data_IF_727478607169
#
_entry.id   IF_727478607169
#
_cell.length_a   1.000
_cell.length_b   1.000
_cell.length_c   1.000
_cell.angle_alpha   90.00
_cell.angle_beta   90.00
_cell.angle_gamma   90.00
#
_symmetry.space_group_name_H-M   'P 1'
#
loop_
_entity.id
_entity.type
_entity.pdbx_description
1 polymer ?
#
# COMPACT_ATOMS: atom_id res chain seq x y z
N UNK A 1 2.95 -30.84 18.20
CA UNK A 1 4.08 -30.09 17.16
C UNK A 1 5.29 -30.00 18.24
N UNK A 2 6.49 -30.51 17.58
CA UNK A 2 7.83 -30.17 18.93
C UNK A 2 7.78 -28.38 18.84
N UNK A 3 8.26 -27.64 19.65
CA UNK A 3 8.92 -26.68 19.72
C UNK A 3 9.51 -25.85 18.77
N UNK A 4 10.16 -26.39 18.57
CA UNK A 4 11.74 -25.95 17.68
C UNK A 4 10.94 -25.72 16.01
N UNK A 5 9.50 -26.64 15.91
CA UNK A 5 8.61 -26.82 14.47
C UNK A 5 8.27 -25.54 14.50
N UNK A 6 7.52 -25.25 15.72
CA UNK A 6 6.81 -23.80 15.88
C UNK A 6 7.32 -22.65 15.72
N UNK A 7 8.66 -22.63 16.33
CA UNK A 7 9.64 -21.70 16.08
C UNK A 7 9.68 -20.97 14.37
N UNK A 8 10.48 -22.34 13.62
CA UNK A 8 10.52 -22.36 12.57
C UNK A 8 9.97 -22.14 11.50
N UNK A 9 8.40 -22.10 12.02
CA UNK A 9 7.23 -21.46 11.14
C UNK A 9 6.88 -20.41 11.29
N UNK A 10 7.25 -19.96 12.57
CA UNK A 10 6.85 -18.53 12.60
C UNK A 10 7.98 -17.62 12.28
N UNK A 11 9.21 -18.03 12.00
CA UNK A 11 10.31 -17.72 11.45
C UNK A 11 10.03 -17.56 9.54
N UNK A 12 9.09 -18.20 8.90
CA UNK A 12 8.59 -18.59 8.10
C UNK A 12 7.61 -17.64 7.60
N UNK A 13 7.32 -17.40 8.18
CA UNK A 13 5.66 -16.49 8.85
C UNK A 13 6.08 -14.60 8.50
N UNK A 14 7.23 -14.71 9.25
CA UNK A 14 7.82 -13.59 9.07
C UNK A 14 8.57 -13.40 8.24
N UNK A 15 9.16 -14.27 7.43
CA UNK A 15 9.89 -14.06 6.64
C UNK A 15 8.81 -13.57 4.99
N UNK A 16 7.99 -14.55 5.09
CA UNK A 16 6.70 -14.37 4.02
C UNK A 16 6.03 -13.06 4.00
N UNK A 17 5.72 -12.34 5.29
CA UNK A 17 5.27 -11.30 5.81
C UNK A 17 6.19 -9.94 5.69
N UNK A 18 7.38 -10.23 5.83
CA UNK A 18 8.77 -9.38 5.60
C UNK A 18 8.47 -9.14 4.20
N UNK A 19 8.76 -10.15 3.04
CA UNK A 19 8.79 -10.53 1.66
C UNK A 19 7.77 -9.37 0.94
N UNK A 20 6.35 -9.70 1.44
CA UNK A 20 5.15 -9.10 0.94
C UNK A 20 5.04 -7.66 1.36
N UNK A 21 5.82 -7.32 2.42
CA UNK A 21 5.75 -5.91 2.97
C UNK A 21 6.56 -4.97 2.14
N UNK A 22 8.16 -5.59 2.50
CA UNK A 22 8.89 -4.57 1.86
C UNK A 22 9.11 -4.62 0.24
N UNK A 23 8.00 -5.62 -0.53
CA UNK A 23 8.00 -5.32 -2.06
C UNK A 23 7.31 -4.34 -2.22
N UNK A 24 6.40 -3.36 -1.81
CA UNK A 24 5.69 -1.68 -1.68
C UNK A 24 6.98 -0.99 -1.62
N UNK A 25 7.31 -0.70 -1.08
CA UNK A 25 8.87 0.13 -0.21
C UNK A 25 9.86 0.03 -1.47
N UNK A 26 10.31 -0.99 -1.66
CA UNK A 26 11.39 -1.27 -2.84
C UNK A 26 11.48 -1.38 -3.87
N UNK A 27 10.41 -1.51 -4.67
CA UNK A 27 9.68 -1.20 -5.72
C UNK A 27 10.11 0.87 -6.07
N UNK A 28 9.44 1.01 -5.24
CA UNK A 28 9.59 2.32 -5.40
C UNK A 28 10.48 3.21 -5.32
N UNK A 29 11.77 2.75 -4.98
CA UNK A 29 12.90 3.60 -5.31
C UNK A 29 13.62 3.17 -6.23
N UNK A 30 13.36 2.05 -7.03
CA UNK A 30 13.46 1.47 -8.34
C UNK A 30 12.64 1.93 -9.25
N UNK A 31 11.43 2.30 -9.34
CA UNK A 31 10.68 3.16 -10.38
C UNK A 31 11.17 3.48 -11.36
N UNK A 32 12.04 5.07 -10.58
CA UNK A 32 12.54 5.78 -12.19
C UNK A 32 13.48 4.67 -12.78
N UNK A 33 14.46 4.07 -12.74
CA UNK A 33 14.95 3.14 -13.64
C UNK A 33 14.23 2.01 -14.30
N UNK A 34 13.05 1.70 -13.58
CA UNK A 34 12.14 0.32 -14.22
C UNK A 34 11.29 1.84 -15.86
N UNK A 35 10.92 2.88 -15.49
CA UNK A 35 10.56 3.48 -16.08
C UNK A 35 11.28 4.41 -17.41
N UNK A 36 12.66 4.29 -17.00
CA UNK A 36 13.63 4.47 -17.88
C UNK A 36 13.61 3.46 -19.24
N UNK A 37 13.98 1.99 -18.68
CA UNK A 37 14.84 0.90 -19.06
C UNK A 37 13.89 0.64 -19.91
N UNK A 38 12.15 0.36 -19.55
CA UNK A 38 11.11 0.11 -20.16
C UNK A 38 10.71 0.93 -20.97
N UNK A 39 10.66 2.33 -21.03
CA UNK A 39 10.02 3.59 -21.81
C UNK A 39 8.72 3.81 -21.19
N UNK A 40 8.53 3.31 -20.35
CA UNK A 40 7.25 3.22 -19.38
C UNK A 40 6.58 3.84 -18.99
N UNK A 41 6.48 5.77 -19.10
CA UNK A 41 6.36 6.83 -18.36
C UNK A 41 4.86 6.75 -18.25
N UNK A 42 3.71 6.54 -19.15
CA UNK A 42 2.88 6.84 -19.20
C UNK A 42 2.03 5.53 -18.45
N UNK A 43 2.96 4.55 -17.86
CA UNK A 43 2.13 3.32 -17.33
C UNK A 43 2.97 3.21 -15.99
N UNK A 44 3.63 4.66 -15.50
CA UNK A 44 4.22 3.96 -14.37
C UNK A 44 3.21 3.82 -12.90
N UNK A 45 2.59 4.14 -12.87
CA UNK A 45 1.30 4.66 -11.84
C UNK A 45 0.68 2.60 -11.71
N UNK A 46 0.44 1.86 -13.05
CA UNK A 46 -0.66 0.71 -12.92
C UNK A 46 1.16 -0.36 -12.78
N UNK A 47 2.72 -0.03 -12.64
CA UNK A 47 3.55 -1.12 -12.22
C UNK A 47 3.48 -1.36 -10.47
N UNK A 48 2.81 -0.26 -9.87
CA UNK A 48 2.31 -0.35 -7.83
C UNK A 48 1.13 -0.55 -7.90
N UNK A 49 0.19 0.06 -8.93
CA UNK A 49 -1.62 -0.28 -8.81
C UNK A 49 -2.23 -1.59 -9.14
N UNK A 50 -1.39 -1.99 -9.88
CA UNK A 50 -2.04 -3.66 -10.62
C UNK A 50 -1.29 -4.80 -9.28
N UNK A 51 -0.14 -4.61 -8.62
CA UNK A 51 -0.27 -5.05 -7.82
C UNK A 51 -0.73 -4.89 -6.19
N UNK A 52 -0.94 -4.03 -5.87
CA UNK A 52 -1.66 -3.39 -4.72
C UNK A 52 -2.93 -3.55 -4.76
N UNK A 53 -3.76 -3.36 -6.14
CA UNK A 53 -5.06 -3.82 -6.60
C UNK A 53 -5.79 -5.80 -6.42
N UNK A 54 -4.76 -5.71 -7.18
CA UNK A 54 -4.93 -7.57 -7.12
C UNK A 54 -4.40 -8.35 -5.52
N UNK A 55 -3.68 -7.59 -4.88
CA UNK A 55 -3.42 -7.74 -3.31
C UNK A 55 -4.65 -7.80 -2.61
N UNK A 56 -4.93 -6.63 -2.93
CA UNK A 56 -6.44 -6.08 -2.20
C UNK A 56 -7.70 -6.84 -2.82
N UNK A 57 -7.95 -7.37 -3.96
CA UNK A 57 -8.97 -8.24 -4.22
C UNK A 57 -8.78 -9.66 -3.70
N UNK A 58 -7.35 -10.30 -3.55
CA UNK A 58 -7.52 -11.57 -3.16
C UNK A 58 -7.23 -11.44 -1.61
N UNK A 59 -6.94 -10.91 -0.92
CA UNK A 59 -7.26 -11.20 0.39
C UNK A 59 -8.17 -11.25 1.14
N UNK A 60 -9.58 -10.98 0.99
CA UNK A 60 -10.33 -11.54 1.36
C UNK A 60 -10.99 -13.22 0.74
N UNK A 61 -10.86 -13.17 -0.81
CA UNK A 61 -10.80 -14.56 -1.24
C UNK A 61 -10.05 -15.50 -0.31
N UNK A 62 -8.73 -15.16 -0.11
CA UNK A 62 -7.82 -16.14 0.52
C UNK A 62 -8.43 -16.15 1.74
N UNK A 63 -8.93 -15.20 2.52
CA UNK A 63 -9.51 -15.14 4.15
C UNK A 63 -10.84 -16.43 3.96
N UNK A 64 -11.76 -16.33 3.21
CA UNK A 64 -13.09 -17.38 3.04
C UNK A 64 -12.58 -18.75 2.26
N UNK A 65 -11.72 -19.06 1.62
CA UNK A 65 -11.24 -20.16 0.80
C UNK A 65 -10.13 -20.97 1.83
N UNK A 66 -9.78 -20.04 3.03
CA UNK A 66 -9.12 -20.80 3.71
C UNK A 66 -9.35 -21.62 4.60
N UNK A 67 -11.23 -21.38 5.14
CA UNK A 67 -11.90 -22.22 5.85
C UNK A 67 -12.40 -23.19 5.30
N UNK A 68 -12.46 -23.37 4.28
CA UNK A 68 -13.13 -24.33 2.72
C UNK A 68 -11.47 -25.52 2.46
N UNK A 69 -10.33 -24.83 1.95
CA UNK A 69 -10.02 -25.89 1.51
C UNK A 69 -8.50 -25.94 2.15
N UNK A 70 -8.04 -25.27 3.58
CA UNK A 70 -7.14 -25.56 4.38
C UNK A 70 -6.60 -24.47 4.24
N UNK A 71 -5.63 -24.15 5.19
CA UNK A 71 -4.80 -23.16 5.56
C UNK A 71 -3.20 -22.82 4.43
N UNK A 72 -2.76 -24.21 4.84
CA UNK A 72 -1.32 -24.91 4.46
C UNK A 72 -1.77 -24.60 2.80
N UNK A 73 -2.51 -25.40 2.03
CA UNK A 73 -2.64 -25.57 0.75
C UNK A 73 -2.76 -23.61 0.05
N UNK A 74 -3.17 -23.19 0.70
CA UNK A 74 -3.64 -21.97 0.17
C UNK A 74 -2.51 -20.97 0.43
N UNK A 75 -1.61 -20.92 1.49
CA UNK A 75 -0.48 -20.25 2.01
C UNK A 75 0.43 -20.60 0.69
N UNK A 76 0.85 -21.61 0.64
CA UNK A 76 1.59 -22.56 -0.29
C UNK A 76 1.37 -22.29 -1.98
N UNK A 77 0.47 -21.69 -2.03
CA UNK A 77 -0.25 -21.37 -3.42
C UNK A 77 -0.14 -19.80 -4.00
N UNK A 78 -0.62 -19.19 -2.83
CA UNK A 78 0.12 -17.69 -2.54
C UNK A 78 1.41 -17.26 -2.62
N UNK A 79 2.02 -18.35 -1.71
CA UNK A 79 3.91 -18.31 -1.91
C UNK A 79 4.15 -18.52 -3.58
N UNK A 80 3.97 -19.77 -4.13
CA UNK A 80 3.94 -19.81 -5.66
C UNK A 80 3.68 -18.49 -6.26
N UNK A 81 2.33 -18.01 -6.66
CA UNK A 81 2.10 -16.96 -7.36
C UNK A 81 2.96 -16.11 -6.88
N UNK A 82 3.24 -15.43 -5.70
CA UNK A 82 3.97 -14.60 -5.54
C UNK A 82 5.49 -14.59 -6.00
N UNK A 83 6.15 -15.77 -5.86
CA UNK A 83 7.58 -15.97 -5.87
C UNK A 83 7.69 -16.35 -7.85
N UNK A 84 6.37 -16.80 -8.48
CA UNK A 84 6.40 -17.00 -10.08
C UNK A 84 6.35 -15.32 -10.48
N UNK A 85 5.68 -15.10 -9.77
CA UNK A 85 5.32 -13.23 -10.07
C UNK A 85 6.53 -12.53 -10.26
N UNK A 86 7.23 -12.63 -8.96
CA UNK A 86 8.39 -11.51 -8.96
C UNK A 86 9.35 -12.06 -9.91
N UNK A 87 9.61 -13.38 -9.96
CA UNK A 87 10.81 -13.84 -10.79
C UNK A 87 10.27 -13.25 -12.34
N UNK A 88 8.91 -13.36 -13.05
CA UNK A 88 8.47 -12.76 -14.09
C UNK A 88 8.49 -11.34 -13.90
N UNK A 89 8.29 -10.95 -12.89
CA UNK A 89 8.96 -9.64 -12.72
C UNK A 89 9.78 -8.37 -13.20
N UNK A 90 11.21 -9.67 -12.72
CA UNK A 90 12.31 -9.65 -12.68
C UNK A 90 12.68 -10.09 -14.17
N UNK A 91 12.36 -10.54 -14.69
CA UNK A 91 12.94 -10.51 -16.70
C UNK A 91 11.65 -9.82 -17.08
N UNK A 92 11.10 -9.40 -16.61
CA UNK A 92 10.45 -8.58 -17.66
C UNK A 92 10.47 -7.86 -19.25
N UNK A 93 10.44 -7.94 -20.42
CA UNK A 93 10.98 -7.33 -21.53
C UNK A 93 10.54 -6.03 -21.88
N UNK A 94 9.23 -5.54 -21.26
CA UNK A 94 8.69 -4.71 -21.61
C UNK A 94 7.77 -4.36 -20.45
N UNK A 95 7.10 -3.37 -20.38
CA UNK A 95 6.35 -2.76 -19.58
C UNK A 95 4.82 -3.77 -19.29
N UNK A 96 4.40 -3.98 -20.01
CA UNK A 96 3.34 -4.46 -20.53
C UNK A 96 3.04 -6.02 -19.33
N UNK A 97 4.54 -6.76 -19.95
CA UNK A 97 4.91 -8.17 -19.14
C UNK A 97 5.00 -7.98 -17.52
N UNK A 98 5.66 -6.77 -17.44
CA UNK A 98 5.91 -6.47 -15.81
C UNK A 98 5.02 -6.25 -14.97
N UNK A 99 3.64 -5.46 -16.05
CA UNK A 99 1.81 -5.05 -15.38
C UNK A 99 1.55 -6.98 -15.21
N UNK A 100 1.26 -7.32 -15.57
CA UNK A 100 1.05 -8.74 -16.17
C UNK A 100 1.41 -9.53 -14.70
N UNK A 101 2.82 -9.68 -14.43
CA UNK A 101 3.49 -10.47 -13.81
C UNK A 101 3.19 -9.89 -12.45
N UNK A 102 3.55 -8.47 -12.13
CA UNK A 102 2.68 -7.51 -10.73
C UNK A 102 1.41 -8.15 -10.92
N UNK A 103 0.03 -8.15 -11.34
CA UNK A 103 -0.94 -8.75 -11.23
C UNK A 103 -0.83 -10.23 -10.59
N UNK A 104 -0.04 -11.18 -11.10
CA UNK A 104 0.07 -12.62 -10.63
C UNK A 104 0.85 -11.98 -9.07
N UNK A 105 1.83 -11.86 -9.06
CA UNK A 105 2.85 -11.13 -7.80
C UNK A 105 1.65 -10.68 -6.64
N UNK A 106 1.07 -9.75 -7.11
CA UNK A 106 -0.37 -9.02 -5.93
C UNK A 106 -1.30 -10.28 -5.40
N UNK A 107 -2.06 -11.08 -7.05
CA UNK A 107 -2.66 -12.38 -6.09
C UNK A 107 -1.93 -13.02 -5.20
N UNK A 108 -0.59 -13.74 -5.38
CA UNK A 108 0.24 -14.53 -4.18
C UNK A 108 0.15 -13.70 -2.70
N UNK A 109 0.31 -12.06 -2.96
CA UNK A 109 0.78 -11.76 -1.65
C UNK A 109 -0.63 -11.49 -1.06
N UNK A 110 -1.88 -11.84 -1.67
CA UNK A 110 -3.09 -10.85 -1.32
C UNK A 110 -3.42 -12.64 -0.08
N UNK A 111 -2.81 -13.46 -0.32
CA UNK A 111 -3.43 -14.40 0.78
C UNK A 111 -2.10 -14.64 1.89
N UNK A 112 -1.01 -13.61 2.24
CA UNK A 112 0.21 -13.87 3.40
C UNK A 112 -0.22 -13.17 4.44
N UNK A 113 -1.15 -12.18 4.33
CA UNK A 113 -1.57 -11.66 5.46
C UNK A 113 -2.70 -12.22 6.19
N UNK A 114 -3.86 -12.82 5.62
CA UNK A 114 -4.83 -13.07 6.03
C UNK A 114 -4.83 -14.87 7.06
N UNK A 115 -3.78 -15.45 6.00
CA UNK A 115 -3.44 -16.99 6.44
C UNK A 115 -2.03 -16.89 7.66
N UNK A 116 -1.43 -15.57 7.50
CA UNK A 116 -0.18 -15.33 8.62
C UNK A 116 -1.13 -15.75 9.97
N UNK A 117 -2.06 -14.45 9.94
CA UNK A 117 -2.94 -14.61 11.07
C UNK A 117 -3.74 -16.08 11.98
N UNK A 118 -4.18 -16.38 10.67
CA UNK A 118 -4.99 -17.81 10.83
C UNK A 118 -3.86 -18.69 11.57
N UNK A 119 -2.97 -19.02 10.64
CA UNK A 119 -1.83 -19.93 11.03
C UNK A 119 -1.50 -19.73 12.44
N UNK A 120 -0.93 -18.38 12.88
CA UNK A 120 -0.67 -18.02 14.62
C UNK A 120 -1.61 -18.56 15.00
N UNK A 121 -2.87 -18.53 14.52
CA UNK A 121 -3.83 -18.98 15.61
C UNK A 121 -4.20 -20.20 15.86
N UNK A 122 -3.29 -21.18 15.18
CA UNK A 122 -3.59 -22.83 15.10
C UNK A 122 -2.30 -23.38 15.85
N UNK A 123 -1.30 -22.50 15.97
CA UNK A 123 -0.24 -22.71 16.73
C UNK A 123 0.31 -22.24 18.00
N UNK A 124 -0.55 -21.09 18.43
CA UNK A 124 -0.37 -20.83 19.47
C UNK A 124 -1.92 -20.57 20.74
N UNK A 125 -1.59 -20.51 21.26
CA UNK A 125 -2.85 -20.24 22.60
C UNK A 125 -3.01 -19.08 22.72
N UNK A 126 -4.23 -18.38 22.31
CA UNK A 126 -5.09 -16.75 23.01
C UNK A 126 -4.26 -16.14 23.44
N UNK A 127 -3.34 -16.86 24.92
CA UNK A 127 -2.45 -15.69 25.45
C UNK A 127 -1.18 -15.17 25.13
N UNK A 128 -0.53 -16.41 24.07
CA UNK A 128 0.94 -16.10 23.36
C UNK A 128 0.97 -15.44 22.07
N UNK A 129 -0.69 -15.43 21.28
CA UNK A 129 -0.77 -14.65 20.06
C UNK A 129 -0.55 -13.34 20.36
N UNK A 130 -0.91 -12.57 21.14
CA UNK A 130 -0.73 -11.10 21.34
C UNK A 130 0.98 -10.83 21.05
N UNK A 131 1.72 -11.45 21.65
CA UNK A 131 3.29 -11.81 21.63
C UNK A 131 3.40 -11.80 20.25
N UNK A 132 2.97 -12.98 19.77
CA UNK A 132 3.75 -13.25 18.51
C UNK A 132 3.15 -12.33 17.17
N UNK A 133 1.64 -12.30 17.57
CA UNK A 133 1.15 -11.51 16.63
C UNK A 133 2.48 -9.73 16.70
N UNK A 134 2.82 -9.24 17.33
CA UNK A 134 3.23 -8.20 17.63
C UNK A 134 5.00 -8.36 16.78
N UNK A 135 5.38 -9.89 17.33
CA UNK A 135 6.71 -9.88 16.73
C UNK A 135 6.78 -9.88 15.12
N UNK A 136 5.44 -10.54 14.56
CA UNK A 136 5.36 -10.75 13.10
C UNK A 136 4.87 -9.11 12.94
N UNK A 137 4.53 -8.47 13.15
CA UNK A 137 4.03 -6.82 12.94
C UNK A 137 5.43 -6.42 12.66
N UNK A 138 6.59 -6.72 13.56
CA UNK A 138 7.91 -5.95 13.61
C UNK A 138 8.38 -6.23 11.75
N UNK A 139 8.12 -7.35 11.43
CA UNK A 139 8.84 -7.38 9.68
C UNK A 139 8.15 -6.26 8.94
N UNK A 140 6.70 -5.49 8.98
CA UNK A 140 6.19 -4.16 8.55
C UNK A 140 7.38 -3.30 8.95
N UNK A 141 7.24 -3.30 10.08
CA UNK A 141 8.59 -1.91 10.58
C UNK A 141 9.49 -2.25 9.46
N UNK A 142 10.41 -3.57 9.58
CA UNK A 142 11.87 -3.95 9.30
C UNK A 142 11.42 -3.69 7.75
N UNK A 143 10.59 -4.36 7.01
CA UNK A 143 10.45 -3.85 5.73
C UNK A 143 10.19 -1.89 5.23
N UNK A 144 9.57 -1.34 5.83
CA UNK A 144 9.60 -0.06 6.29
C UNK A 144 10.90 0.83 6.04
N UNK A 145 11.63 0.22 6.70
CA UNK A 145 13.29 0.41 6.81
C UNK A 145 14.19 0.15 6.19
N UNK A 146 14.00 -1.15 5.88
CA UNK A 146 15.16 -1.46 5.11
C UNK A 146 14.91 -1.60 3.54
N UNK A 147 13.43 -1.41 3.31
CA UNK A 147 13.23 -1.87 1.74
C UNK A 147 13.65 -1.00 0.79
N UNK A 148 13.46 0.69 0.95
CA UNK A 148 14.14 1.96 0.27
C UNK A 148 15.71 1.22 0.35
N UNK A 149 16.43 1.10 1.30
CA UNK A 149 17.66 1.55 1.26
C UNK A 149 18.44 -0.21 0.49
N UNK A 150 17.61 -1.48 0.41
CA UNK A 150 17.85 -2.20 -0.21
C UNK A 150 17.39 -2.07 -1.60
N UNK A 151 16.30 -1.63 -2.08
CA UNK A 151 15.35 -0.98 -3.39
C UNK A 151 17.12 -0.27 -3.90
N UNK A 152 17.55 1.00 -3.46
CA UNK A 152 18.37 1.85 -3.91
C UNK A 152 19.64 1.41 -4.09
N UNK A 153 20.08 0.44 -2.77
CA UNK A 153 21.65 -0.89 -3.15
C UNK A 153 21.31 -1.44 -4.51
N UNK A 154 20.13 -2.07 -4.43
CA UNK A 154 19.98 -3.43 -5.83
C UNK A 154 20.12 -2.44 -7.24
N UNK A 155 19.54 -1.28 -7.22
CA UNK A 155 19.50 -0.72 -8.64
C UNK A 155 21.10 -0.15 -8.47
N UNK A 156 21.03 0.89 -7.75
CA UNK A 156 22.75 1.24 -7.77
C UNK A 156 24.05 0.12 -8.19
N UNK A 157 23.99 -0.84 -7.32
CA UNK A 157 25.20 -1.83 -7.87
C UNK A 157 24.64 -2.67 -8.82
N UNK A 158 24.09 -2.90 -9.06
CA UNK A 158 23.23 -4.22 -9.90
C UNK A 158 22.52 -3.74 -11.11
N UNK A 159 21.04 -3.93 -10.77
CA UNK A 159 19.92 -3.51 -11.59
C UNK A 159 18.38 -3.91 -10.99
N UNK A 160 17.52 -2.65 -11.69
CA UNK A 160 16.35 -2.93 -10.76
C UNK A 160 15.83 -4.51 -11.11
N UNK A 161 16.12 -5.17 -12.01
CA UNK A 161 15.56 -6.74 -11.53
C UNK A 161 15.91 -7.45 -10.65
N UNK A 162 17.23 -7.60 -10.11
CA UNK A 162 17.12 -7.82 -8.52
C UNK A 162 16.38 -7.34 -7.76
N UNK A 163 15.63 -6.20 -7.66
CA UNK A 163 14.51 -5.99 -6.48
C UNK A 163 13.34 -7.13 -6.72
N UNK A 164 13.06 -7.74 -7.57
CA UNK A 164 12.05 -8.74 -7.65
C UNK A 164 13.18 -9.79 -7.63
N UNK A 165 14.05 -10.14 -7.88
CA UNK A 165 14.90 -11.90 -7.75
C UNK A 165 14.87 -12.04 -6.77
N UNK A 166 15.21 -10.76 -5.61
CA UNK A 166 15.73 -11.08 -4.28
C UNK A 166 14.59 -12.27 -3.59
N UNK A 167 13.29 -12.07 -3.83
CA UNK A 167 12.04 -12.52 -3.17
C UNK A 167 12.17 -14.20 -3.50
N UNK A 168 12.39 -14.27 -4.73
CA UNK A 168 12.76 -15.67 -5.45
C UNK A 168 13.35 -17.09 -4.65
N UNK A 169 14.83 -16.42 -4.27
CA UNK A 169 15.15 -17.42 -3.20
C UNK A 169 14.51 -17.64 -1.80
N UNK A 170 14.00 -16.52 -1.03
CA UNK A 170 13.18 -16.13 0.02
C UNK A 170 11.96 -17.19 0.07
N UNK A 171 10.82 -16.94 -1.32
CA UNK A 171 10.05 -17.26 -1.15
C UNK A 171 10.08 -19.01 -1.69
N UNK A 172 10.89 -19.76 -1.85
CA UNK A 172 11.60 -20.97 -1.96
C UNK A 172 11.64 -21.36 -0.76
N UNK A 173 12.45 -20.86 0.11
CA UNK A 173 12.79 -21.24 1.62
C UNK A 173 11.63 -20.80 2.25
N UNK A 174 10.44 -20.09 2.04
CA UNK A 174 9.54 -20.11 2.85
C UNK A 174 8.60 -21.40 2.61
N UNK A 175 8.43 -21.18 1.71
CA UNK A 175 7.82 -22.62 0.76
C UNK A 175 8.06 -23.98 1.51
N UNK A 176 9.17 -23.91 1.25
CA UNK A 176 9.71 -25.68 1.69
C UNK A 176 9.61 -25.65 3.35
N UNK A 177 9.53 -24.38 3.92
CA UNK A 177 9.43 -24.87 5.45
C UNK A 177 8.47 -24.95 6.13
N UNK A 178 7.32 -24.41 4.78
CA UNK A 178 5.78 -24.83 5.55
C UNK A 178 5.57 -25.75 4.92
N UNK A 179 5.84 -26.50 3.98
CA UNK A 179 5.69 -27.68 3.31
C UNK A 179 5.70 -28.96 4.26
N UNK A 180 7.15 -28.64 4.72
CA UNK A 180 7.29 -29.93 5.70
C UNK A 180 7.16 -29.54 7.19
N UNK A 181 7.28 -28.36 7.61
CA UNK A 181 7.10 -27.90 9.01
C UNK A 181 5.99 -27.70 9.87
N UNK A 182 4.54 -27.20 8.63
CA UNK A 182 3.41 -26.81 9.03
C UNK A 182 2.67 -27.92 8.93
N UNK A 183 1.50 -28.71 9.38
CA UNK A 183 0.91 -29.81 10.05
C UNK A 183 -0.33 -29.06 10.49
N UNK A 184 -1.46 -28.70 9.47
CA UNK A 184 -2.35 -28.05 9.81
C UNK A 184 -3.50 -29.50 10.29
N UNK A 185 -4.12 -28.54 12.15
CA UNK A 185 -4.89 -29.37 12.82
C UNK A 185 -6.19 -29.33 13.02
N UNK A 186 -6.29 -27.97 11.78
CA UNK A 186 -8.16 -27.62 11.69
C UNK A 186 -9.06 -28.72 10.79
N UNK A 187 -9.75 -29.24 11.38
CA UNK A 187 -11.10 -30.06 10.66
C UNK A 187 -11.86 -28.75 10.20
N UNK A 188 -11.46 -29.41 8.49
CA UNK A 188 -12.54 -28.58 7.32
C UNK A 188 -13.76 -28.37 7.88
N UNK A 189 -14.40 -26.87 7.90
CA UNK A 189 -15.62 -26.75 8.21
C UNK A 189 -16.40 -27.63 6.52
N UNK A 190 -17.62 -27.51 7.58
CA UNK A 190 -18.48 -28.10 6.02
C UNK A 190 -19.10 -26.54 5.62
N UNK A 191 -18.91 -26.31 4.43
CA UNK A 191 -19.18 -25.15 3.28
C UNK A 191 -19.95 -24.11 3.51
N UNK A 192 -19.51 -23.31 4.41
CA UNK A 192 -20.73 -22.16 4.12
C UNK A 192 -20.50 -21.12 2.76
N UNK A 193 -22.09 -20.99 3.19
CA UNK A 193 -22.10 -20.32 1.90
C UNK A 193 -20.97 -19.32 1.67
N UNK A 194 -19.98 -19.15 0.27
CA UNK A 194 -19.00 -18.37 -0.05
C UNK A 194 -20.00 -17.62 -0.66
N UNK A 195 -19.74 -15.97 -0.16
CA UNK A 195 -20.76 -14.53 -1.05
C UNK A 195 -19.68 -14.55 -1.95
N UNK A 196 -20.31 -15.18 -3.14
CA UNK A 196 -19.68 -15.02 -4.78
C UNK A 196 -20.48 -14.21 -5.48
N UNK A 197 -21.13 -13.55 -4.82
CA UNK A 197 -21.75 -12.10 -5.79
C UNK A 197 -21.23 -10.69 -4.88
N UNK A 198 -20.73 -10.96 -3.56
CA UNK A 198 -19.62 -9.97 -2.84
C UNK A 198 -18.65 -9.87 -3.53
N UNK A 199 -17.88 -10.74 -3.52
CA UNK A 199 -16.62 -11.12 -3.96
C UNK A 199 -16.67 -11.00 -5.83
N UNK A 200 -17.71 -11.13 -6.47
CA UNK A 200 -17.14 -10.58 -7.88
C UNK A 200 -17.55 -8.79 -8.15
N UNK A 201 -18.79 -8.70 -7.23
CA UNK A 201 -19.04 -6.66 -7.68
C UNK A 201 -18.06 -5.89 -6.90
N UNK A 202 -16.94 -6.68 -5.66
CA UNK A 202 -16.27 -5.86 -4.83
C UNK A 202 -14.87 -6.31 -6.24
N UNK A 203 -14.52 -7.00 -6.58
CA UNK A 203 -13.49 -7.37 -7.83
C UNK A 203 -13.62 -5.80 -8.83
N UNK A 204 -15.23 -6.39 -9.39
CA UNK A 204 -15.17 -5.80 -10.78
C UNK A 204 -15.34 -3.93 -10.65
N UNK A 205 -15.57 -3.81 -9.20
CA UNK A 205 -15.39 -1.98 -8.49
C UNK A 205 -14.54 -1.32 -8.52
N UNK A 206 -13.08 -2.26 -8.33
CA UNK A 206 -12.01 -2.28 -7.62
C UNK A 206 -11.53 -1.94 -9.12
N UNK A 207 -11.64 -3.32 -10.01
CA UNK A 207 -10.76 -3.22 -11.15
C UNK A 207 -11.17 -2.19 -12.20
N UNK A 208 -12.65 -1.66 -12.58
CA UNK A 208 -13.28 -0.91 -13.14
C UNK A 208 -12.56 0.82 -12.51
N UNK A 209 -12.33 1.09 -11.23
CA UNK A 209 -12.32 1.82 -10.62
C UNK A 209 -10.96 2.20 -11.44
N UNK A 210 -10.15 1.80 -11.17
CA UNK A 210 -8.66 1.86 -11.57
C UNK A 210 -8.81 1.75 -13.15
N UNK A 211 -9.36 0.80 -13.85
CA UNK A 211 -9.41 1.55 -15.43
C UNK A 211 -9.57 2.58 -15.76
N UNK A 212 -10.54 2.65 -15.15
CA UNK A 212 -11.86 4.43 -15.19
C UNK A 212 -10.46 5.38 -15.40
N UNK A 213 -9.80 5.99 -14.01
CA UNK A 213 -9.07 6.64 -13.42
C UNK A 213 -7.51 6.77 -14.63
N UNK A 214 -7.81 5.72 -15.23
CA UNK A 214 -5.99 5.42 -15.94
C UNK A 214 -6.89 5.80 -17.34
N UNK A 215 -7.82 5.45 -17.51
CA UNK A 215 -8.76 6.36 -18.89
C UNK A 215 -8.97 7.70 -19.06
N UNK A 216 -9.01 8.23 -17.98
CA UNK A 216 -9.28 9.87 -18.08
C UNK A 216 -7.62 10.59 -18.41
N UNK A 217 -7.04 9.75 -18.94
CA UNK A 217 -5.27 10.45 -19.30
C UNK A 217 -5.20 10.22 -20.93
N UNK A 218 -6.22 9.50 -21.62
CA UNK A 218 -6.22 9.05 -22.91
C UNK A 218 -7.76 9.08 -23.90
N UNK A 219 -8.78 8.73 -23.33
CA UNK A 219 -10.11 8.80 -23.38
C UNK A 219 -10.96 9.18 -22.69
N UNK A 220 -11.47 10.78 -21.84
CA UNK A 220 -11.94 11.14 -21.24
C UNK A 220 -13.35 10.54 -21.34
N UNK A 221 -14.06 10.25 -21.48
CA UNK A 221 -15.45 10.08 -21.99
C UNK A 221 -15.83 8.39 -21.83
N UNK A 222 -14.84 7.63 -22.21
CA UNK A 222 -14.69 6.25 -21.98
C UNK A 222 -14.04 5.62 -20.20
N UNK A 223 -13.14 6.77 -19.76
CA UNK A 223 -13.12 7.03 -18.32
C UNK A 223 -14.43 7.16 -17.72
N UNK A 224 -14.94 8.14 -17.35
CA UNK A 224 -16.26 8.37 -16.75
C UNK A 224 -17.27 7.40 -17.02
N UNK A 225 -17.54 6.98 -18.43
CA UNK A 225 -18.45 5.68 -18.08
C UNK A 225 -17.75 4.48 -17.52
N UNK A 226 -16.44 3.79 -17.59
CA UNK A 226 -16.62 3.18 -16.80
C UNK A 226 -16.40 3.31 -15.33
N UNK A 227 -16.20 4.74 -14.94
CA UNK A 227 -16.27 5.10 -13.44
C UNK A 227 -17.95 5.17 -12.90
N UNK A 228 -18.60 5.11 -14.09
CA UNK A 228 -20.04 4.96 -13.75
C UNK A 228 -20.52 3.62 -13.71
N UNK A 229 -19.78 2.94 -14.40
CA UNK A 229 -20.19 1.43 -13.75
C UNK A 229 -19.79 0.88 -13.04
N UNK A 230 -18.36 1.12 -12.34
CA UNK A 230 -18.01 0.84 -11.61
C UNK A 230 -19.06 1.32 -10.28
N UNK A 231 -19.38 2.60 -9.95
CA UNK A 231 -20.23 3.29 -8.82
C UNK A 231 -21.33 1.93 -9.07
N UNK A 232 -21.94 1.99 -10.11
CA UNK A 232 -22.97 0.40 -10.08
C UNK A 232 -22.89 -0.33 -9.48
N UNK A 233 -21.20 -0.58 -9.77
CA UNK A 233 -21.10 -2.83 -9.32
C UNK A 233 -20.96 -2.15 -7.74
N UNK A 234 -20.41 -1.09 -7.36
CA UNK A 234 -20.16 -0.35 -5.86
C UNK A 234 -21.89 -0.76 -5.01
N UNK A 235 -22.49 -0.55 -6.16
CA UNK A 235 -24.45 -0.41 -5.61
C UNK A 235 -24.67 -2.22 -5.24
N UNK A 236 -23.57 -2.69 -6.30
CA UNK A 236 -24.14 -4.18 -6.74
C UNK A 236 -24.10 -4.71 -5.20
N UNK A 237 -22.61 -4.26 -5.34
CA UNK A 237 -21.54 -4.82 -4.06
C UNK A 237 -22.25 -4.69 -2.59
N UNK A 238 -22.76 -3.35 -2.19
CA UNK A 238 -23.68 -2.92 -0.88
C UNK A 238 -24.86 -3.80 -1.10
N UNK A 239 -25.75 -4.20 -2.01
CA UNK A 239 -26.79 -4.82 -2.17
C UNK A 239 -26.55 -6.42 -1.90
N UNK A 240 -25.74 -6.63 -2.18
CA UNK A 240 -25.52 -8.63 -1.90
C UNK A 240 -24.52 -8.51 -0.78
N UNK A 241 -24.11 -7.71 -0.06
CA UNK A 241 -23.73 -7.61 0.92
C UNK A 241 -24.72 -7.64 2.31
N UNK A 242 -25.67 -6.68 1.86
CA UNK A 242 -26.83 -6.88 2.72
C UNK A 242 -27.88 -7.91 2.63
N UNK A 243 -27.72 -8.67 1.69
CA UNK A 243 -28.53 -10.07 1.78
C UNK A 243 -27.86 -11.28 1.93
N UNK A 244 -26.33 -10.75 2.15
CA UNK A 244 -25.37 -12.03 2.11
C UNK A 244 -25.62 -12.61 3.82
N UNK A 245 -26.00 -13.81 4.03
CA UNK A 245 -25.53 -14.46 5.63
C UNK A 245 -24.30 -14.26 6.24
N UNK A 246 -23.43 -14.56 5.35
CA UNK A 246 -22.13 -14.34 6.13
C UNK A 246 -21.25 -13.44 5.28
N UNK A 247 -21.70 -12.04 4.98
CA UNK A 247 -20.92 -11.08 4.82
C UNK A 247 -19.49 -10.91 4.59
N UNK A 248 -18.72 -10.41 3.49
CA UNK A 248 -17.11 -10.10 3.80
C UNK A 248 -17.09 -8.93 4.52
N UNK A 249 -17.74 -7.82 4.23
CA UNK A 249 -18.22 -6.72 4.41
C UNK A 249 -19.02 -6.44 5.36
N UNK A 250 -19.35 -6.38 6.90
CA UNK A 250 -20.65 -5.89 7.39
C UNK A 250 -21.00 -4.62 7.37
N UNK A 251 -21.55 -4.31 6.55
CA UNK A 251 -22.11 -3.02 6.13
C UNK A 251 -22.69 -2.38 7.85
N UNK A 252 -23.44 -2.98 8.17
CA UNK A 252 -23.98 -2.26 9.59
C UNK A 252 -23.15 -1.90 10.32
N UNK A 253 -21.53 -2.45 10.28
CA UNK A 253 -20.68 -1.72 11.16
C UNK A 253 -20.38 -0.11 10.49
N UNK A 254 -20.70 0.54 9.53
CA UNK A 254 -21.04 1.56 8.65
C UNK A 254 -21.75 2.60 9.43
N UNK A 255 -22.94 1.50 9.90
CA UNK A 255 -23.86 2.86 10.79
C UNK A 255 -23.27 3.40 12.04
N UNK A 256 -22.05 2.70 12.39
CA UNK A 256 -21.34 4.08 13.46
C UNK A 256 -20.37 4.90 13.05
N UNK A 257 -20.73 5.90 12.89
CA UNK A 257 -19.99 7.32 12.36
C UNK A 257 -18.76 7.47 12.50
N UNK A 258 -18.50 7.03 13.76
CA UNK A 258 -17.05 7.35 14.39
C UNK A 258 -16.13 5.75 13.63
N UNK A 259 -16.41 4.76 13.54
CA UNK A 259 -16.12 3.52 13.07
C UNK A 259 -15.90 4.41 11.41
N UNK A 260 -16.83 4.33 10.99
CA UNK A 260 -17.01 5.42 9.63
C UNK A 260 -15.92 6.01 9.31
N UNK A 261 -15.34 7.27 10.05
CA UNK A 261 -14.76 7.78 10.23
C UNK A 261 -13.19 7.32 10.27
N UNK A 262 -13.35 6.53 11.07
CA UNK A 262 -11.54 5.54 11.65
C UNK A 262 -11.34 5.15 10.21
N UNK A 263 -12.08 4.13 9.52
CA UNK A 263 -12.11 3.76 8.05
C UNK A 263 -11.49 4.70 7.08
N UNK A 264 -12.65 5.68 7.26
CA UNK A 264 -11.90 6.39 5.88
C UNK A 264 -10.42 7.53 6.04
N UNK A 265 -10.45 7.75 7.41
CA UNK A 265 -9.23 8.59 8.18
C UNK A 265 -7.87 7.57 7.50
N UNK A 266 -8.29 6.25 7.79
CA UNK A 266 -7.35 5.20 7.66
C UNK A 266 -6.63 4.89 6.14
N UNK A 267 -8.47 5.00 5.07
CA UNK A 267 -8.12 4.56 3.73
C UNK A 267 -7.21 6.48 2.97
N UNK A 268 -7.51 7.49 3.47
CA UNK A 268 -6.89 8.26 3.29
C UNK A 268 -5.60 8.54 3.27
N UNK A 269 -5.08 8.88 4.68
CA UNK A 269 -4.09 8.32 5.16
C UNK A 269 -3.05 7.35 4.64
N UNK A 270 -3.41 6.30 4.46
CA UNK A 270 -2.72 5.37 3.23
C UNK A 270 -2.39 5.64 1.68
N UNK A 271 -3.66 6.25 1.56
CA UNK A 271 -3.68 7.05 -0.11
C UNK A 271 -2.65 8.10 -0.14
N UNK A 272 -2.48 9.05 1.18
CA UNK A 272 -1.32 10.14 1.16
C UNK A 272 0.33 9.32 1.76
N UNK A 273 0.07 8.18 2.42
CA UNK A 273 1.17 7.63 2.60
C UNK A 273 2.08 6.95 1.10
N UNK A 274 1.61 6.46 -0.17
CA UNK A 274 2.11 6.36 -1.48
C UNK A 274 2.61 7.14 -2.48
N UNK A 275 1.82 8.92 -1.32
CA UNK A 275 2.46 10.26 -2.37
C UNK A 275 3.64 10.35 -2.07
N UNK A 276 4.18 10.54 -0.84
CA UNK A 276 5.91 11.06 -0.80
C UNK A 276 6.61 9.34 -0.85
N UNK A 277 6.12 8.06 -0.62
CA UNK A 277 7.12 6.65 -0.96
C UNK A 277 6.97 7.02 -2.57
N UNK A 278 6.33 7.03 -3.50
CA UNK A 278 6.44 7.36 -4.61
C UNK A 278 7.18 8.50 -5.34
N UNK A 279 6.57 9.88 -4.65
CA UNK A 279 6.90 11.05 -5.61
C UNK A 279 8.19 11.58 -5.34
N UNK A 280 9.00 11.42 -3.75
CA UNK A 280 10.04 12.02 -3.31
C UNK A 280 10.70 11.56 -4.21
N UNK A 281 11.30 10.16 -4.19
CA UNK A 281 12.17 9.45 -5.06
C UNK A 281 12.35 10.07 -6.28
N UNK A 282 11.28 10.27 -7.33
CA UNK A 282 11.28 11.33 -8.29
C UNK A 282 11.57 12.89 -8.59
N UNK A 283 11.24 13.03 -7.69
CA UNK A 283 11.62 15.02 -7.43
C UNK A 283 12.66 14.70 -7.04
N UNK A 284 13.94 14.03 -6.37
CA UNK A 284 15.06 13.83 -5.70
C UNK A 284 16.17 13.16 -6.90
N UNK A 285 15.53 12.30 -7.67
CA UNK A 285 16.15 11.43 -8.91
C UNK A 285 16.01 12.52 -10.02
N UNK A 286 14.84 13.20 -10.47
CA UNK A 286 14.77 13.75 -11.32
C UNK A 286 15.32 14.85 -11.43
N UNK A 287 15.26 15.81 -10.29
CA UNK A 287 15.34 17.19 -10.43
C UNK A 287 16.96 17.20 -9.83
N UNK A 288 16.98 16.45 -8.45
CA UNK A 288 18.73 16.96 -8.23
C UNK A 288 19.39 15.98 -8.37
N UNK A 289 19.22 14.75 -9.65
CA UNK A 289 20.07 14.00 -9.98
C UNK A 289 20.32 13.01 -8.71
N UNK A 290 19.89 12.67 -7.80
CA UNK A 290 21.17 11.99 -6.69
C UNK A 290 20.35 10.57 -7.18
N UNK A 291 21.52 9.55 -6.92
CA UNK A 291 21.52 8.24 -6.68
C UNK A 291 20.23 7.79 -6.04
N UNK A 292 19.43 6.27 -6.21
CA UNK A 292 18.41 5.81 -5.82
C UNK A 292 18.59 5.77 -4.77
N UNK A 293 19.79 5.13 -3.49
CA UNK A 293 20.10 5.00 -2.62
C UNK A 293 19.30 6.73 -1.36
N UNK A 294 20.15 7.80 -2.29
CA UNK A 294 20.42 8.66 -1.21
C UNK A 294 18.61 8.95 -1.56
N UNK A 295 18.24 8.97 -2.51
CA UNK A 295 16.61 8.96 -2.38
C UNK A 295 15.68 7.97 -1.27
N UNK A 296 16.10 6.95 -1.68
CA UNK A 296 15.22 5.67 -0.52
C UNK A 296 16.02 6.52 1.17
N UNK A 297 16.92 6.77 1.44
CA UNK A 297 17.20 7.68 2.82
C UNK A 297 15.94 8.64 3.10
N UNK A 298 15.32 9.07 2.02
CA UNK A 298 14.03 10.11 2.54
C UNK A 298 13.14 9.01 3.09
N UNK A 299 12.81 8.18 2.46
CA UNK A 299 11.58 7.21 2.63
C UNK A 299 11.84 6.77 3.66
N UNK A 300 13.23 6.12 4.29
CA UNK A 300 13.90 5.36 5.23
C UNK A 300 13.60 6.32 6.69
N UNK A 301 13.75 7.73 6.57
CA UNK A 301 13.46 8.66 7.79
C UNK A 301 11.80 8.47 7.83
N UNK A 302 10.52 8.46 7.39
CA UNK A 302 9.15 8.12 7.56
C UNK A 302 9.11 6.60 8.10
N UNK A 303 10.10 6.04 7.90
CA UNK A 303 9.32 4.38 8.41
C UNK A 303 10.15 4.29 9.81
N UNK A 304 11.60 4.78 9.81
CA UNK A 304 11.80 4.83 11.45
C UNK A 304 10.78 6.23 12.36
N UNK A 305 10.47 7.26 12.05
CA UNK A 305 9.71 8.00 12.61
C UNK A 305 7.94 7.10 13.24
N UNK A 306 7.63 6.70 12.10
CA UNK A 306 6.86 5.79 12.06
C UNK A 306 7.18 4.52 13.20
N UNK A 307 7.83 3.73 13.00
CA UNK A 307 7.90 2.72 14.27
C UNK A 307 8.22 3.38 15.69
N UNK A 308 9.30 4.57 15.71
CA UNK A 308 9.26 5.27 16.99
C UNK A 308 7.99 5.82 17.90
N UNK A 309 6.96 6.60 16.93
CA UNK A 309 6.03 7.40 17.09
C UNK A 309 4.79 5.88 17.72
N UNK A 310 4.68 5.22 16.82
CA UNK A 310 4.03 4.25 17.53
C UNK A 310 3.98 3.51 18.76
N UNK A 311 5.14 3.45 19.56
CA UNK A 311 5.19 3.56 20.77
C UNK A 311 4.92 4.67 21.68
N UNK A 312 4.08 5.78 21.19
CA UNK A 312 3.70 6.31 22.34
C UNK A 312 2.11 6.79 21.83
N UNK A 313 1.50 5.88 21.20
CA UNK A 313 -0.21 5.67 21.30
C UNK A 313 -0.66 5.46 22.30
N UNK A 314 -0.27 4.41 23.34
CA UNK A 314 -0.98 4.08 24.55
C UNK A 314 -1.04 5.52 25.21
N UNK A 315 0.50 5.85 25.85
CA UNK A 315 0.55 7.51 26.73
C UNK A 315 -0.42 8.42 25.85
N UNK A 316 -0.25 8.68 24.86
CA UNK A 316 -1.29 9.48 24.07
C UNK A 316 -3.27 9.54 24.22
N UNK A 317 -3.10 7.93 24.45
CA UNK A 317 -4.80 7.89 24.37
C UNK A 317 -5.38 7.75 26.23
N UNK A 318 -4.22 7.58 26.48
CA UNK A 318 -4.47 7.96 28.29
C UNK A 318 -4.64 9.56 28.73
N UNK A 319 -4.67 10.34 28.12
CA UNK A 319 -4.46 11.87 27.98
C UNK A 319 -5.29 12.21 26.89
N UNK A 320 -5.37 11.96 25.81
CA UNK A 320 -6.32 12.86 24.65
C UNK A 320 -7.35 11.86 24.22
N UNK A 321 -8.41 12.50 23.90
CA UNK A 321 -9.53 11.82 22.92
C UNK A 321 -8.85 11.50 21.39
N UNK A 322 -8.91 10.36 21.22
CA UNK A 322 -8.77 10.01 19.52
C UNK A 322 -8.98 11.13 18.70
N UNK A 323 -9.93 11.66 18.59
CA UNK A 323 -10.50 13.00 18.04
C UNK A 323 -9.46 14.52 17.90
N UNK A 324 -9.49 14.67 18.93
CA UNK A 324 -7.99 15.58 19.53
C UNK A 324 -6.57 15.39 18.67
N UNK A 325 -6.34 13.93 19.26
CA UNK A 325 -5.01 13.50 18.91
C UNK A 325 -4.72 13.38 16.81
N UNK A 326 -5.73 12.98 16.30
CA UNK A 326 -6.01 12.98 15.22
C UNK A 326 -6.02 14.15 14.45
N UNK A 327 -6.99 14.90 14.55
CA UNK A 327 -7.22 16.81 14.37
C UNK A 327 -5.53 17.47 14.39
N UNK A 328 -4.47 17.17 15.63
CA UNK A 328 -3.52 17.74 15.88
C UNK A 328 -2.56 17.38 14.61
N UNK A 329 -2.36 15.94 14.61
CA UNK A 329 -1.39 15.13 13.81
C UNK A 329 -1.71 15.36 12.31
N UNK A 330 -2.84 15.66 12.24
CA UNK A 330 -3.20 15.95 10.71
C UNK A 330 -3.01 17.39 10.60
N UNK A 331 -3.44 18.31 10.96
CA UNK A 331 -3.05 19.28 11.22
C UNK A 331 -1.69 19.16 10.37
N UNK A 332 -0.67 19.12 11.80
CA UNK A 332 0.56 19.11 11.45
C UNK A 332 1.37 18.65 10.46
N UNK A 333 1.77 17.42 9.51
CA UNK A 333 1.26 16.67 8.43
C UNK A 333 0.73 17.61 6.91
N UNK A 334 -0.39 18.40 7.01
CA UNK A 334 -0.83 19.24 6.38
C UNK A 334 -0.02 20.41 5.81
N UNK A 335 0.06 20.79 7.20
CA UNK A 335 1.33 22.14 7.36
C UNK A 335 2.56 21.78 6.28
N UNK A 336 3.15 20.50 6.70
CA UNK A 336 4.04 20.30 6.50
C UNK A 336 4.44 20.19 5.00
N UNK A 337 3.43 19.96 4.19
CA UNK A 337 3.16 19.55 2.92
C UNK A 337 2.88 21.13 1.90
N UNK A 338 2.37 22.21 2.88
CA UNK A 338 2.27 23.46 2.27
C UNK A 338 3.45 23.79 0.85
N UNK A 339 4.43 23.84 1.82
CA UNK A 339 5.21 24.30 0.72
C UNK A 339 6.29 23.27 -0.47
N UNK A 340 5.70 22.49 -0.92
CA UNK A 340 5.85 21.09 -1.27
C UNK A 340 4.58 21.79 -2.91
N UNK A 341 3.74 22.61 -3.20
CA UNK A 341 2.83 22.68 -3.53
C UNK A 341 3.94 24.37 -4.95
N UNK A 342 4.31 25.02 -4.03
CA UNK A 342 5.67 26.28 -4.76
C UNK A 342 6.99 25.85 -4.37
N UNK A 343 7.09 24.58 -3.87
CA UNK A 343 8.98 24.39 -3.84
C UNK A 343 9.00 24.31 -5.34
N UNK A 344 10.40 25.83 -5.36
CA UNK A 344 11.19 25.63 -6.91
C UNK A 344 12.24 24.80 -7.11
N UNK A 345 13.40 24.25 -7.81
CA UNK A 345 14.11 23.91 -8.48
C UNK A 345 15.60 24.02 -6.64
N UNK A 346 15.06 24.80 -6.35
CA UNK A 346 16.28 25.00 -4.77
C UNK A 346 15.64 24.95 -4.24
N UNK A 347 14.67 23.73 -3.74
CA UNK A 347 14.11 23.70 -2.44
C UNK A 347 14.91 22.74 -1.84
N UNK A 348 15.35 23.19 -0.25
CA UNK A 348 16.20 22.52 0.48
C UNK A 348 15.70 21.00 0.13
N UNK A 349 16.92 20.09 0.04
CA UNK A 349 16.90 18.35 -0.09
C UNK A 349 16.80 18.11 1.07
N UNK A 350 17.08 18.37 2.57
CA UNK A 350 16.92 18.44 3.48
C UNK A 350 15.55 18.18 4.44
N UNK A 351 14.69 19.17 3.20
CA UNK A 351 13.17 19.23 3.63
C UNK A 351 12.09 18.34 3.73
N UNK A 352 13.14 17.51 2.69
CA UNK A 352 11.78 15.89 2.25
C UNK A 352 12.14 14.94 3.31
N UNK A 353 13.10 14.37 4.09
CA UNK A 353 13.71 14.30 5.33
C UNK A 353 12.51 14.99 6.13
N UNK A 354 12.54 16.08 6.62
CA UNK A 354 11.98 16.44 7.65
C UNK A 354 10.45 16.05 7.25
N UNK A 355 9.77 16.24 6.01
CA UNK A 355 8.57 15.78 5.47
C UNK A 355 8.51 14.86 6.07
N UNK A 356 8.61 13.96 5.63
CA UNK A 356 8.80 12.38 5.56
C UNK A 356 8.90 11.67 6.41
N UNK A 357 9.54 12.23 7.85
CA UNK A 357 9.93 12.20 8.82
C UNK A 357 8.64 12.55 9.91
N UNK A 358 8.26 13.64 9.57
CA UNK A 358 6.51 13.98 10.25
C UNK A 358 5.23 13.13 9.70
N UNK A 359 5.56 12.86 8.63
CA UNK A 359 4.35 11.58 7.76
C UNK A 359 4.13 10.51 8.67
N UNK A 360 5.33 10.04 8.68
CA UNK A 360 5.52 8.78 9.06
C UNK A 360 5.97 8.54 10.88
N UNK A 361 5.71 9.87 11.42
CA UNK A 361 5.31 9.92 12.41
C UNK A 361 3.87 9.89 13.05
N UNK A 362 2.98 10.77 11.95
CA UNK A 362 1.77 10.94 11.96
C UNK A 362 1.25 9.65 11.57
N UNK A 363 1.73 8.88 10.69
CA UNK A 363 1.18 7.12 10.36
C UNK A 363 1.20 6.59 11.07
N UNK A 364 2.36 6.21 12.29
CA UNK A 364 2.67 5.58 13.51
C UNK A 364 1.35 6.24 14.15
N UNK A 365 1.44 7.27 14.66
CA UNK A 365 0.08 7.40 16.04
C UNK A 365 -1.22 7.21 15.30
N UNK A 366 -1.50 7.87 14.29
CA UNK A 366 -3.01 7.61 13.97
C UNK A 366 -3.39 6.75 13.33
N UNK A 367 -2.74 5.51 12.55
CA UNK A 367 -3.09 4.33 11.84
C UNK A 367 -2.96 2.75 13.07
N UNK A 368 -2.09 3.09 13.97
CA UNK A 368 -2.41 2.49 15.10
C UNK A 368 -3.53 2.09 16.47
N UNK A 369 -3.72 3.66 16.61
CA UNK A 369 -4.76 4.01 16.77
C UNK A 369 -6.08 3.74 16.65
N UNK A 370 -6.31 3.61 14.95
CA UNK A 370 -7.34 3.59 14.15
C UNK A 370 -8.04 2.35 14.77
N UNK A 371 -6.71 1.18 14.50
CA UNK A 371 -7.50 -0.10 14.59
C UNK A 371 -7.85 -0.35 15.95
N UNK A 372 -6.82 -0.18 16.91
CA UNK A 372 -7.09 0.02 18.36
C UNK A 372 -8.80 0.70 18.61
N UNK A 373 -8.91 1.80 17.89
CA UNK A 373 -10.81 2.19 18.22
C UNK A 373 -11.59 1.57 17.42
N UNK A 374 -11.15 1.13 16.14
CA UNK A 374 -12.43 0.43 15.90
C UNK A 374 -12.76 -1.15 16.57
N UNK A 375 -11.64 -1.85 16.90
CA UNK A 375 -11.60 -3.14 17.70
C UNK A 375 -12.44 -2.72 18.76
N UNK A 376 -12.12 -1.94 19.45
CA UNK A 376 -13.35 -1.24 20.69
C UNK A 376 -14.37 -0.68 20.27
N UNK A 377 -15.09 -0.34 19.15
CA UNK A 377 -16.15 0.21 18.80
C UNK A 377 -17.10 -1.49 18.61
N UNK A 378 -16.65 -2.24 18.31
CA UNK A 378 -17.39 -3.43 17.85
C UNK A 378 -17.42 -4.45 19.06
N UNK A 379 -18.44 -5.51 19.28
CA UNK A 379 -18.37 -6.69 20.06
C UNK A 379 -17.09 -7.63 19.77
N UNK A 380 -16.78 -8.12 21.26
CA UNK A 380 -15.65 -9.36 20.45
C UNK A 380 -15.94 -9.98 19.62
N UNK A 381 -16.80 -10.70 19.36
CA UNK A 381 -17.28 -11.17 17.96
C UNK A 381 -17.21 -11.21 16.63
N UNK A 382 -16.81 -9.78 16.86
CA UNK A 382 -16.98 -9.06 15.45
C UNK A 382 -15.08 -7.97 14.98
N UNK A 383 -14.57 -8.20 16.29
CA UNK A 383 -13.40 -7.61 16.45
C UNK A 383 -12.12 -8.24 14.70
N UNK A 384 -11.92 -9.50 14.78
CA UNK A 384 -11.82 -10.25 13.56
C UNK A 384 -12.39 -8.99 12.04
N UNK A 385 -13.70 -8.89 11.98
CA UNK A 385 -14.35 -8.06 10.84
C UNK A 385 -13.72 -6.83 10.82
N UNK A 386 -13.98 -6.37 11.75
CA UNK A 386 -13.66 -4.66 11.81
C UNK A 386 -11.86 -4.57 11.55
N UNK A 387 -11.21 -5.72 12.26
CA UNK A 387 -9.66 -5.51 11.64
C UNK A 387 -9.60 -5.93 10.26
N UNK A 388 -10.05 -6.43 9.97
CA UNK A 388 -10.00 -6.92 8.06
C UNK A 388 -10.67 -5.37 7.65
N UNK A 389 -11.78 -4.71 8.13
CA UNK A 389 -12.11 -3.66 6.83
C UNK A 389 -11.26 -2.95 6.88
N UNK A 390 -10.72 -1.91 7.98
CA UNK A 390 -9.50 -1.09 8.26
C UNK A 390 -8.40 -1.76 7.63
N UNK A 391 -7.89 -2.78 7.24
CA UNK A 391 -6.94 -3.23 6.99
C UNK A 391 -7.02 -3.23 5.10
N UNK A 392 -8.25 -3.25 4.84
CA UNK A 392 -9.15 -3.51 3.41
C UNK A 392 -8.94 -2.02 3.09
N UNK A 393 -9.40 -0.90 3.74
CA UNK A 393 -9.33 0.16 3.47
C UNK A 393 -7.27 0.89 3.23
N UNK A 394 -7.12 0.43 4.11
CA UNK A 394 -5.21 0.86 4.16
C UNK A 394 -5.02 0.32 2.59
N UNK A 395 -5.26 -0.86 2.29
CA UNK A 395 -4.90 -1.57 1.04
C UNK A 395 -5.47 -0.72 -0.12
N UNK A 396 -6.63 -0.27 -0.20
CA UNK A 396 -7.59 0.44 -1.07
C UNK A 396 -7.10 1.63 -0.95
N UNK A 397 -6.38 2.71 -0.53
CA UNK A 397 -6.37 4.45 0.02
C UNK A 397 -4.95 4.04 -1.15
N UNK A 398 -3.93 3.53 -0.65
CA UNK A 398 -2.53 3.39 -1.77
C UNK A 398 -3.15 2.81 -3.22
N UNK A 399 -3.63 1.94 -3.37
CA UNK A 399 -4.21 1.55 -4.40
C UNK A 399 -4.92 2.27 -5.30
N UNK A 400 -6.03 3.19 -5.20
CA UNK A 400 -6.85 4.15 -5.72
C UNK A 400 -5.79 5.32 -5.93
N UNK A 401 -4.90 5.67 -5.15
CA UNK A 401 -4.58 6.97 -4.86
C UNK A 401 -2.95 7.04 -6.01
N UNK A 402 -2.41 5.80 -5.95
CA UNK A 402 -1.19 5.63 -6.71
C UNK A 402 -2.48 6.04 -8.39
N UNK A 403 -3.36 5.41 -9.03
CA UNK A 403 -3.84 5.51 -9.78
C UNK A 403 -4.54 6.72 -10.27
N UNK A 404 -4.68 7.57 -9.03
CA UNK A 404 -5.15 9.36 -9.07
C UNK A 404 -3.54 10.18 -9.34
N UNK A 405 -2.70 9.88 -8.41
CA UNK A 405 -1.55 10.64 -8.43
C UNK A 405 -1.31 10.41 -10.00
N UNK A 406 -1.16 9.18 -10.38
CA UNK A 406 -0.08 8.59 -11.91
C UNK A 406 -0.88 9.40 -13.08
N UNK A 407 -2.30 9.48 -12.83
CA UNK A 407 -3.29 10.12 -13.90
C UNK A 407 -2.95 11.70 -13.74
N UNK A 408 -2.93 12.33 -12.50
CA UNK A 408 -2.09 13.57 -12.71
C UNK A 408 -1.31 13.68 -12.99
N UNK A 409 -0.33 13.36 -12.78
CA UNK A 409 1.16 13.22 -13.63
C UNK A 409 1.45 13.51 -14.95
N UNK A 410 0.65 12.66 -15.35
CA UNK A 410 0.67 12.18 -17.03
C UNK A 410 -0.56 13.62 -17.38
N UNK A 411 -1.24 13.65 -16.88
CA UNK A 411 -2.55 14.81 -17.61
C UNK A 411 -1.65 16.67 -17.43
N UNK A 412 -1.15 16.42 -16.24
CA UNK A 412 0.22 18.01 -16.40
C UNK A 412 0.89 17.66 -17.34
N UNK A 413 2.04 16.29 -17.26
CA UNK A 413 2.91 16.73 -18.37
C UNK A 413 2.62 16.93 -19.84
N UNK A 414 1.36 15.78 -20.18
CA UNK A 414 1.35 16.02 -21.61
C UNK A 414 0.43 17.66 -21.74
N UNK A 415 -0.09 18.19 -20.92
CA UNK A 415 -0.81 19.58 -20.96
C UNK A 415 0.65 20.95 -21.33
N UNK A 416 1.76 20.38 -20.55
CA UNK A 416 2.39 21.28 -20.86
C UNK A 416 4.10 20.63 -21.65
N UNK A 417 3.64 20.07 -22.54
CA UNK A 417 4.89 19.53 -23.30
C UNK A 417 5.51 20.39 -23.91
N UNK A 418 5.10 21.95 -24.73
CA UNK A 418 5.59 23.04 -25.26
C UNK A 418 6.91 22.88 -26.15
N UNK A 419 6.37 21.70 -27.12
CA UNK A 419 7.79 21.26 -28.30
C UNK A 419 8.59 20.11 -27.61
N UNK A 420 8.49 19.70 -26.16
CA UNK A 420 9.49 19.23 -25.45
C UNK A 420 8.85 17.65 -25.82
N UNK A 421 9.70 16.56 -26.08
CA UNK A 421 8.70 15.44 -26.28
C UNK A 421 8.84 14.25 -25.10
N UNK A 422 7.44 13.29 -25.15
CA UNK A 422 7.56 13.12 -23.73
C UNK A 422 8.79 11.66 -23.67
N UNK A 423 9.12 11.50 -24.52
CA UNK A 423 10.37 10.31 -24.26
C UNK A 423 11.62 11.32 -23.70
N UNK A 424 11.78 12.65 -23.83
CA UNK A 424 13.19 13.01 -23.15
C UNK A 424 12.89 13.93 -21.95
N UNK A 425 10.83 14.24 -21.30
CA UNK A 425 10.78 13.93 -20.14
C UNK A 425 10.48 12.58 -19.25
N UNK A 426 10.84 11.83 -19.99
CA UNK A 426 10.88 10.15 -19.66
C UNK A 426 11.89 9.82 -19.27
N UNK A 427 13.24 10.08 -20.04
CA UNK A 427 14.56 10.30 -19.65
C UNK A 427 14.98 10.93 -18.62
N UNK A 428 14.30 12.16 -18.58
CA UNK A 428 15.09 12.48 -17.33
C UNK A 428 14.12 12.30 -16.22
N UNK A 429 12.93 12.05 -15.63
CA UNK A 429 13.00 11.58 -14.82
C UNK A 429 13.61 10.30 -14.40
N UNK A 430 13.92 9.54 -15.09
CA UNK A 430 14.38 8.43 -15.36
C UNK A 430 16.19 8.63 -14.70
N UNK A 431 16.72 9.22 -15.45
CA UNK A 431 18.13 9.31 -15.55
C UNK A 431 18.76 10.32 -14.24
N UNK A 432 19.09 9.63 -13.31
CA UNK A 432 20.11 10.00 -11.95
C UNK A 432 21.49 10.56 -12.78
N UNK A 433 21.51 10.58 -14.38
CA UNK A 433 22.29 10.58 -15.24
C UNK A 433 22.69 12.54 -15.52
N UNK A 434 23.51 12.83 -15.60
CA UNK A 434 24.05 14.12 -15.81
C UNK A 434 23.91 14.29 -17.12
N UNK A 435 23.43 13.73 -18.01
CA UNK A 435 23.11 14.17 -19.86
C UNK A 435 22.61 15.31 -19.88
N UNK A 436 23.32 16.39 -20.15
CA UNK A 436 22.42 17.63 -20.58
C UNK A 436 21.67 17.15 -22.15
N UNK A 437 20.73 17.83 -21.74
CA UNK A 437 20.01 17.59 -22.69
C UNK A 437 19.19 19.15 -23.02
N UNK A 438 19.32 19.02 -24.51
CA UNK A 438 18.58 20.34 -25.14
C UNK A 438 16.94 20.54 -24.46
N UNK A 439 17.06 21.74 -23.65
CA UNK A 439 15.95 22.18 -23.01
C UNK A 439 15.41 21.73 -21.68
N UNK A 440 16.51 21.52 -21.27
CA UNK A 440 16.66 20.58 -19.79
C UNK A 440 15.60 21.61 -18.74
N UNK A 441 15.77 22.86 -18.45
CA UNK A 441 15.16 24.05 -17.89
C UNK A 441 13.63 23.73 -18.21
N UNK A 442 13.31 23.57 -19.28
CA UNK A 442 11.82 23.09 -19.93
C UNK A 442 11.23 21.96 -18.95
N UNK A 443 12.01 20.96 -19.06
CA UNK A 443 11.52 19.68 -18.77
C UNK A 443 11.79 19.49 -16.94
N UNK A 444 12.30 20.29 -16.95
CA UNK A 444 12.48 20.25 -15.01
C UNK A 444 11.03 20.90 -14.78
N UNK A 445 10.75 22.29 -15.38
CA UNK A 445 9.90 22.93 -15.10
C UNK A 445 8.33 21.73 -15.06
N UNK A 446 8.57 21.49 -16.27
CA UNK A 446 7.07 20.37 -16.14
C UNK A 446 7.00 19.79 -15.61
N UNK A 447 8.30 19.01 -15.46
CA UNK A 447 8.39 18.05 -14.10
C UNK A 447 7.52 18.71 -12.82
N UNK A 448 8.33 19.53 -12.42
CA UNK A 448 8.02 20.20 -10.93
C UNK A 448 6.43 20.72 -11.24
N UNK A 449 5.77 21.03 -11.91
CA UNK A 449 4.64 21.51 -12.13
C UNK A 449 3.58 20.55 -11.81
N UNK A 450 4.03 19.27 -12.92
CA UNK A 450 3.15 17.86 -12.59
C UNK A 450 3.19 17.12 -11.01
N UNK A 451 4.78 17.59 -10.64
CA UNK A 451 4.82 17.28 -8.78
C UNK A 451 3.48 17.93 -7.99
N UNK A 452 4.21 19.32 -7.99
CA UNK A 452 3.00 20.10 -7.51
C UNK A 452 1.49 20.08 -7.64
N UNK A 453 1.04 19.39 -8.58
CA UNK A 453 -0.52 19.00 -8.59
C UNK A 453 -0.65 17.23 -8.05
N UNK A 454 0.04 16.54 -7.92
CA UNK A 454 0.48 15.51 -7.38
C UNK A 454 -0.07 15.64 -5.36
N UNK A 455 1.18 16.80 -4.55
CA UNK A 455 0.88 17.08 -3.70
C UNK A 455 -0.28 18.23 -3.24
N UNK A 456 -0.89 18.74 -4.72
CA UNK A 456 -2.03 19.37 -4.26
C UNK A 456 -3.22 18.37 -3.45
N UNK A 457 -2.79 17.39 -4.51
CA UNK A 457 -4.13 16.21 -4.19
C UNK A 457 -4.03 15.47 -2.94
N UNK A 458 -2.85 15.89 -2.64
CA UNK A 458 -2.45 14.91 -0.58
C UNK A 458 -2.97 16.21 -0.05
N UNK A 459 -2.88 17.36 -0.25
CA UNK A 459 -3.10 18.06 0.85
C UNK A 459 -4.56 18.02 0.94
N UNK A 460 -5.45 17.97 -0.71
CA UNK A 460 -7.18 18.13 -0.57
C UNK A 460 -7.54 16.78 0.23
N UNK A 461 -6.65 15.66 0.60
CA UNK A 461 -7.15 14.14 0.99
C UNK A 461 -6.78 14.82 3.15
N UNK A 462 -5.51 15.52 3.10
CA UNK A 462 -5.45 15.78 4.64
C UNK A 462 -6.70 17.03 4.94
N UNK A 463 -7.49 18.02 4.00
CA UNK A 463 -8.64 18.62 4.66
C UNK A 463 -10.23 17.68 4.39
N UNK A 464 -10.06 17.06 3.83
CA UNK A 464 -11.09 15.48 3.82
C UNK A 464 -10.98 15.30 4.91
N UNK A 465 -9.70 14.41 5.18
CA UNK A 465 -9.70 14.03 6.67
C UNK A 465 -9.77 15.03 8.02
N UNK A 466 -9.88 16.25 8.24
CA UNK A 466 -9.92 16.90 9.18
C UNK A 466 -11.42 17.22 9.15
N UNK A 467 -12.12 17.64 7.69
CA UNK A 467 -13.86 17.71 8.05
C UNK A 467 -14.20 16.29 8.79
N UNK A 468 -13.75 15.50 7.90
CA UNK A 468 -14.53 14.26 8.55
C UNK A 468 -14.07 13.70 10.04
N UNK A 469 -13.15 14.26 10.59
CA UNK A 469 -12.72 14.05 12.05
C UNK A 469 -13.71 15.66 12.71
N UNK A 470 -13.91 16.38 12.32
CA UNK A 470 -14.17 17.42 12.80
C UNK A 470 -15.91 17.09 13.22
N UNK A 471 -16.55 16.24 12.09
CA UNK A 471 -17.48 15.99 12.27
C UNK A 471 -18.15 14.70 13.09
N UNK A 472 -16.73 14.36 13.71
CA UNK A 472 -17.56 13.00 14.19
C UNK A 472 -17.94 13.61 15.93
N UNK A 473 -18.68 12.23 15.94
CA UNK A 473 -19.35 12.85 17.62
C UNK A 473 -19.02 12.78 19.14
N UNK A 474 -17.56 11.31 18.92
CA UNK A 474 -17.35 11.20 19.81
C UNK A 474 -15.61 11.58 20.59
N UNK A 475 -16.24 12.18 21.31
CA UNK A 475 -15.28 13.44 21.81
C UNK A 475 -14.54 12.63 23.07
N UNK A 476 -14.93 11.27 23.47
CA UNK A 476 -14.43 10.94 24.79
C UNK A 476 -13.36 10.24 24.68
N UNK A 477 -12.11 9.60 25.74
CA UNK A 477 -11.29 9.49 25.70
C UNK A 477 -11.53 7.76 26.44
N UNK A 478 -10.79 7.15 25.65
CA UNK A 478 -10.55 5.88 25.72
C UNK A 478 -10.09 5.46 26.99
N UNK A 479 -10.97 5.09 28.27
CA UNK A 479 -10.51 4.47 28.92
C UNK A 479 -10.23 2.73 29.05
#
# INVERSE_FOLDING_TARGET
MKKNNRILILCAIFVATFMTSVEVTIVTTALPSIISQLHGLSFQSWIMSSYLLMTAIATPIYGKLADIWGRKSLFQLGLVLFTTGSLLSGLAPNIFFLIIARCIQGIGAGSVIPLTFTIIADLYSFKERAKIMAFTNTAWGLSALIGPLLGGFLVDQLSWHWVFFVNVPLGILVFVIIAVGYHETYTKQQLTNIDKAGITFLSLTLLLLLIGIQLLNTHVIFGILILIISGICLLLFSSAELKAKDPIIPISMFVNRTFSNQVITATLLSGILICYEIYFPIWLQSLYHVPATVSGFVVTSSSVMWLLSSFFVGPLLQRFSPKKIILVVVIIQCISYLPLIGAGRNFPDWSFYIIAAISGAGMGVVISMNIMLCQHLVGPERVGSATAIITLGRSLGPTVMAGVYGATLNIIIKNNLNGVSLAQVNNTISSASKKVVEHQLNIENIILQALHGVFGIAILLFIVILITNLLDPNKKIIN
#
